data_IF_412011583094
#
_entry.id   IF_412011583094
#
_cell.length_a   1.000
_cell.length_b   1.000
_cell.length_c   1.000
_cell.angle_alpha   90.00
_cell.angle_beta   90.00
_cell.angle_gamma   90.00
#
_symmetry.space_group_name_H-M   'P 1'
#
loop_
_entity.id
_entity.type
_entity.pdbx_description
1 polymer ?
#
# COMPACT_ATOMS: atom_id res chain seq x y z
N UNK A 1 9.89 -3.82 48.01
CA UNK A 1 9.59 -3.46 47.23
C UNK A 1 9.13 -3.73 45.81
N UNK A 2 8.12 -3.77 44.86
CA UNK A 2 8.26 -4.47 43.57
C UNK A 2 8.00 -2.44 42.93
N UNK A 3 9.49 -2.45 42.24
CA UNK A 3 9.13 -0.92 41.78
C UNK A 3 8.44 -1.80 39.92
N UNK A 4 7.53 -1.18 39.65
CA UNK A 4 6.94 -1.45 38.48
C UNK A 4 7.63 -1.07 37.58
N UNK A 5 7.63 -1.67 36.45
CA UNK A 5 8.07 -1.58 35.45
C UNK A 5 7.42 -0.04 35.06
N UNK A 6 8.38 0.73 34.12
CA UNK A 6 8.10 2.44 34.28
C UNK A 6 6.89 2.53 33.61
N UNK A 7 6.06 3.49 34.10
CA UNK A 7 4.20 3.42 33.24
C UNK A 7 5.25 4.14 31.94
N UNK A 8 5.83 3.75 31.03
CA UNK A 8 6.14 4.52 29.58
C UNK A 8 6.30 2.60 28.85
N UNK A 9 5.74 2.34 27.50
CA UNK A 9 6.35 1.30 27.65
C UNK A 9 7.70 0.85 26.51
N UNK A 10 8.15 0.02 26.43
CA UNK A 10 9.40 -0.60 26.39
C UNK A 10 9.79 -0.25 24.61
N UNK A 11 8.48 0.40 23.83
CA UNK A 11 9.20 0.16 22.41
C UNK A 11 8.89 1.99 22.51
N UNK A 12 8.32 2.93 23.26
CA UNK A 12 8.29 3.92 23.50
C UNK A 12 9.71 4.28 23.98
N UNK A 13 10.18 3.92 25.43
CA UNK A 13 11.35 4.08 25.68
C UNK A 13 12.76 4.04 24.89
N UNK A 14 12.85 3.06 24.47
CA UNK A 14 13.70 2.47 23.49
C UNK A 14 13.81 2.99 21.68
N UNK A 15 12.86 4.62 21.73
CA UNK A 15 12.85 4.77 20.48
C UNK A 15 14.42 5.70 20.25
N UNK A 16 14.87 5.12 19.02
CA UNK A 16 16.01 5.93 18.48
C UNK A 16 16.36 7.17 18.83
N UNK A 17 16.70 8.13 19.37
CA UNK A 17 17.26 9.39 19.29
C UNK A 17 18.27 10.33 18.17
N UNK A 18 18.89 9.05 17.86
CA UNK A 18 19.99 9.55 16.94
C UNK A 18 20.13 8.61 15.64
N UNK A 19 20.95 8.50 14.80
CA UNK A 19 20.80 8.25 13.41
C UNK A 19 21.68 6.56 13.66
N UNK A 20 22.88 6.50 14.48
CA UNK A 20 23.30 5.98 14.97
C UNK A 20 22.66 5.04 15.51
N UNK A 21 21.46 5.30 16.51
CA UNK A 21 20.92 4.30 17.40
C UNK A 21 19.35 3.82 16.28
N UNK A 22 19.36 4.38 14.98
CA UNK A 22 18.51 3.72 13.84
C UNK A 22 18.74 2.90 13.50
N UNK A 23 18.46 1.57 13.13
CA UNK A 23 18.58 0.18 13.02
C UNK A 23 17.43 0.11 11.63
N UNK A 24 18.38 -0.36 10.60
CA UNK A 24 17.72 -0.76 9.19
C UNK A 24 17.33 0.57 8.10
N UNK A 25 16.66 0.55 7.75
CA UNK A 25 16.73 1.70 6.23
C UNK A 25 17.64 1.97 5.83
N UNK A 26 18.94 1.14 5.03
CA UNK A 26 20.26 1.80 4.77
C UNK A 26 20.32 2.43 3.60
N UNK A 27 18.73 2.02 2.86
CA UNK A 27 18.79 2.62 0.77
C UNK A 27 18.52 3.98 1.20
N UNK A 28 18.43 4.49 2.45
CA UNK A 28 17.63 6.15 2.95
C UNK A 28 18.86 6.76 3.74
N UNK A 29 19.43 6.03 5.08
CA UNK A 29 20.27 6.57 5.55
C UNK A 29 22.03 6.27 5.26
N UNK A 30 21.91 5.27 4.61
CA UNK A 30 23.32 4.86 4.08
C UNK A 30 24.01 6.19 3.83
N UNK A 31 25.74 6.00 3.39
CA UNK A 31 26.75 7.23 2.66
C UNK A 31 26.26 7.37 1.46
N UNK A 32 26.07 8.66 0.61
CA UNK A 32 25.54 8.90 0.06
C UNK A 32 23.94 9.06 -0.78
N UNK A 33 23.37 8.51 0.59
CA UNK A 33 21.59 8.30 0.43
C UNK A 33 21.07 9.44 0.69
N UNK A 34 19.85 10.00 0.41
CA UNK A 34 18.98 10.91 0.48
C UNK A 34 19.08 11.22 1.57
N UNK A 35 19.08 10.92 2.96
CA UNK A 35 19.07 11.61 3.99
C UNK A 35 19.94 12.43 4.52
N UNK A 36 21.07 11.33 4.34
CA UNK A 36 22.33 11.99 4.78
C UNK A 36 22.97 13.35 3.78
N UNK A 37 22.58 13.37 2.16
CA UNK A 37 22.47 14.55 1.83
C UNK A 37 21.92 16.07 2.47
N UNK A 38 20.39 15.67 2.64
CA UNK A 38 19.66 16.91 3.16
C UNK A 38 20.43 16.65 4.33
N UNK A 39 20.80 16.35 4.80
CA UNK A 39 21.41 16.22 6.90
C UNK A 39 23.08 17.44 6.70
N UNK A 40 23.33 16.95 5.15
CA UNK A 40 24.78 17.65 5.03
C UNK A 40 24.70 19.04 4.64
N UNK A 41 23.81 18.94 3.70
CA UNK A 41 23.47 20.39 3.16
C UNK A 41 22.70 21.50 4.16
N UNK A 42 22.12 20.93 5.25
CA UNK A 42 21.38 21.74 6.23
C UNK A 42 20.12 22.24 5.33
N UNK A 43 19.60 21.64 4.35
CA UNK A 43 18.34 22.05 3.72
C UNK A 43 17.38 21.38 3.66
N UNK A 44 16.42 21.42 5.53
CA UNK A 44 15.05 20.54 5.37
C UNK A 44 14.34 20.65 4.13
N UNK A 45 13.74 19.45 3.73
CA UNK A 45 12.62 19.25 2.55
C UNK A 45 11.55 18.77 3.07
N UNK A 46 10.24 19.14 2.49
CA UNK A 46 9.00 18.29 2.75
C UNK A 46 9.12 16.79 2.68
N UNK A 47 9.21 16.05 3.50
CA UNK A 47 9.06 14.71 2.86
C UNK A 47 7.33 14.01 3.77
N UNK A 48 6.91 12.83 2.76
CA UNK A 48 5.98 12.04 3.24
C UNK A 48 7.16 10.50 3.36
N UNK A 49 6.88 10.15 4.46
CA UNK A 49 7.55 8.83 5.29
C UNK A 49 6.68 7.40 4.90
N UNK A 50 6.59 7.14 3.82
CA UNK A 50 5.82 5.48 3.83
C UNK A 50 5.97 4.47 3.87
N UNK A 51 5.54 3.68 4.33
CA UNK A 51 5.71 2.30 4.87
C UNK A 51 4.88 1.55 6.18
N UNK A 52 5.45 0.45 5.86
CA UNK A 52 4.47 -0.66 7.07
C UNK A 52 4.59 -0.55 8.62
N UNK A 53 3.66 -0.72 9.84
CA UNK A 53 3.79 0.02 10.84
C UNK A 53 5.19 -0.45 11.46
N UNK A 54 5.47 0.27 12.58
CA UNK A 54 6.71 -0.07 13.76
C UNK A 54 8.39 -0.46 12.79
N UNK A 55 8.29 0.16 11.04
CA UNK A 55 9.33 0.84 10.53
C UNK A 55 10.74 1.28 10.49
N UNK A 56 9.82 2.49 11.79
CA UNK A 56 10.52 3.43 12.10
C UNK A 56 10.12 4.92 11.31
N UNK A 57 8.98 5.42 11.28
CA UNK A 57 8.85 6.47 10.24
C UNK A 57 8.42 8.13 11.30
N UNK A 58 7.98 7.33 11.99
CA UNK A 58 7.65 8.76 13.09
C UNK A 58 8.70 9.00 13.62
N UNK A 59 9.98 8.13 13.97
CA UNK A 59 11.20 8.06 15.06
C UNK A 59 12.01 8.80 14.34
N UNK A 60 12.13 8.71 12.10
CA UNK A 60 12.95 9.25 11.94
C UNK A 60 12.65 10.45 11.56
N UNK A 61 11.30 10.72 11.31
CA UNK A 61 10.83 12.00 11.03
C UNK A 61 11.35 13.48 12.27
N UNK A 62 11.41 12.63 14.17
CA UNK A 62 11.73 13.52 14.86
C UNK A 62 12.84 13.17 15.14
N UNK A 63 14.42 11.95 14.62
CA UNK A 63 15.62 12.47 14.39
C UNK A 63 15.71 13.69 13.43
N UNK A 64 15.33 14.24 12.37
CA UNK A 64 15.57 14.73 11.45
C UNK A 64 15.14 15.89 11.84
N UNK A 65 13.67 16.35 12.60
CA UNK A 65 13.37 17.57 13.26
C UNK A 65 14.28 18.40 14.25
N UNK A 66 14.80 17.22 15.42
CA UNK A 66 16.21 17.47 16.09
C UNK A 66 17.24 18.17 15.61
N UNK A 67 17.73 16.77 14.52
CA UNK A 67 18.56 17.52 13.97
C UNK A 67 18.90 19.00 13.41
N UNK A 68 18.05 19.89 12.53
CA UNK A 68 17.77 21.00 12.14
C UNK A 68 17.51 21.98 13.11
N UNK A 69 17.43 21.55 14.59
CA UNK A 69 17.06 22.65 15.33
C UNK A 69 15.95 23.47 15.30
N UNK A 70 14.92 23.35 13.87
CA UNK A 70 13.92 24.47 13.63
C UNK A 70 12.61 24.08 15.35
N UNK A 71 11.67 25.49 15.03
CA UNK A 71 10.75 24.47 15.79
C UNK A 71 9.96 23.59 15.32
N UNK A 72 9.09 22.93 15.95
CA UNK A 72 8.61 21.61 15.51
C UNK A 72 7.66 21.10 16.55
N UNK A 73 6.04 21.12 15.30
CA UNK A 73 5.10 20.75 16.04
C UNK A 73 4.81 19.38 15.54
N UNK A 74 3.89 18.09 16.77
CA UNK A 74 3.79 16.95 16.15
C UNK A 74 2.57 16.67 16.17
N UNK A 75 1.98 16.38 15.00
CA UNK A 75 -0.23 16.22 14.77
C UNK A 75 -0.53 14.99 15.05
N UNK A 76 -1.32 14.87 15.41
CA UNK A 76 -1.76 12.87 14.81
C UNK A 76 -3.31 13.48 14.74
N UNK A 77 -2.73 13.25 12.66
CA UNK A 77 -4.45 13.04 12.16
C UNK A 77 -5.60 13.04 12.67
N UNK A 78 -5.63 11.50 13.49
CA UNK A 78 -7.20 10.97 14.06
C UNK A 78 -7.39 11.88 14.67
N UNK A 79 -6.48 12.87 15.84
CA UNK A 79 -7.05 13.72 16.80
C UNK A 79 -7.40 14.96 16.60
N UNK A 80 -6.59 15.72 15.55
CA UNK A 80 -6.62 16.96 15.20
C UNK A 80 -7.55 17.01 14.32
N UNK A 81 -8.10 18.26 14.33
CA UNK A 81 -9.37 19.25 13.97
C UNK A 81 -8.93 19.99 12.68
N UNK A 82 -9.64 20.55 11.61
CA UNK A 82 -9.14 21.29 10.69
C UNK A 82 -8.95 22.46 11.33
N UNK A 83 -9.59 23.42 12.64
CA UNK A 83 -9.29 24.44 13.23
C UNK A 83 -7.83 24.57 13.70
N UNK A 84 -7.49 23.92 14.41
CA UNK A 84 -6.26 23.88 15.21
C UNK A 84 -5.12 23.36 14.25
N UNK A 85 -5.16 23.02 13.09
CA UNK A 85 -4.12 22.53 11.76
C UNK A 85 -3.96 24.34 11.38
N UNK A 86 -5.00 25.18 11.08
CA UNK A 86 -4.93 26.62 10.68
C UNK A 86 -4.14 27.41 11.69
N UNK A 87 -4.81 26.99 12.82
CA UNK A 87 -3.96 27.73 14.02
C UNK A 87 -2.53 27.70 14.04
N UNK A 88 -2.13 26.12 13.92
CA UNK A 88 -0.48 25.90 14.35
C UNK A 88 0.12 26.42 12.55
N UNK A 89 -0.70 26.37 11.50
CA UNK A 89 -0.13 27.16 10.20
C UNK A 89 0.13 28.46 10.38
N UNK A 90 -1.04 29.45 10.90
CA UNK A 90 -0.77 30.47 11.25
C UNK A 90 0.21 31.14 12.05
N UNK A 91 0.26 30.77 13.35
CA UNK A 91 2.03 30.58 13.94
C UNK A 91 3.09 30.24 13.27
N UNK A 92 2.75 29.23 12.44
CA UNK A 92 4.45 28.94 11.50
C UNK A 92 4.62 29.51 10.62
N UNK A 93 3.99 30.49 9.97
CA UNK A 93 3.78 32.02 9.38
C UNK A 93 4.24 33.02 10.52
N UNK A 94 3.66 33.41 11.28
CA UNK A 94 3.97 34.38 12.61
C UNK A 94 5.78 34.20 12.61
N UNK A 95 6.32 32.93 13.08
CA UNK A 95 7.43 32.49 13.92
C UNK A 95 8.42 33.27 12.73
N UNK A 96 8.05 32.19 11.31
CA UNK A 96 9.05 32.79 10.40
C UNK A 96 9.23 34.27 9.97
N UNK A 97 8.10 34.98 10.09
CA UNK A 97 8.33 36.54 9.69
C UNK A 97 8.87 36.67 10.75
N UNK A 98 9.21 36.73 11.93
CA UNK A 98 9.99 37.26 13.08
C UNK A 98 11.13 36.96 13.21
N UNK A 99 11.66 35.73 13.12
CA UNK A 99 12.97 34.88 12.95
C UNK A 99 13.34 34.31 11.73
N UNK A 100 12.77 34.37 10.71
CA UNK A 100 13.34 33.82 9.51
C UNK A 100 13.39 32.07 9.41
N UNK A 101 12.98 31.70 10.07
CA UNK A 101 13.51 30.58 10.35
C UNK A 101 11.51 29.81 9.89
N UNK A 102 11.32 28.62 9.26
CA UNK A 102 10.63 27.71 9.55
C UNK A 102 10.15 26.76 10.68
N UNK A 103 9.25 26.53 10.58
CA UNK A 103 8.46 25.25 11.37
C UNK A 103 8.52 24.09 11.07
N UNK A 104 8.88 22.80 10.86
CA UNK A 104 8.81 21.78 10.90
C UNK A 104 7.82 20.91 11.57
N UNK A 105 6.58 20.31 10.58
CA UNK A 105 5.29 20.01 11.10
C UNK A 105 5.25 18.81 10.72
N UNK A 106 5.12 17.73 11.66
CA UNK A 106 5.02 16.16 11.71
C UNK A 106 3.42 15.64 11.74
N UNK A 107 2.96 15.43 10.86
CA UNK A 107 1.47 14.94 11.03
C UNK A 107 2.03 13.23 10.61
N UNK A 108 1.36 12.38 11.98
CA UNK A 108 1.44 10.93 11.95
C UNK A 108 -0.30 10.85 11.42
N UNK A 109 -0.07 9.44 10.38
CA UNK A 109 -0.71 9.10 9.83
C UNK A 109 -1.96 10.16 8.60
N UNK A 110 -1.13 10.86 7.82
CA UNK A 110 -1.81 12.10 6.92
C UNK A 110 -2.61 11.41 6.13
N UNK A 111 -2.84 10.12 5.90
CA UNK A 111 -3.94 10.13 5.04
C UNK A 111 -5.43 9.98 5.85
N UNK A 112 -5.22 10.03 6.92
CA UNK A 112 -6.60 10.42 7.52
C UNK A 112 -7.35 11.64 7.64
N UNK A 113 -6.57 12.99 7.00
CA UNK A 113 -7.20 13.73 6.61
C UNK A 113 -7.86 14.04 5.27
N UNK A 114 -9.17 14.51 5.05
CA UNK A 114 -9.90 14.67 3.63
C UNK A 114 -8.61 15.76 3.31
N UNK A 115 -9.37 16.24 1.61
CA UNK A 115 -8.64 16.75 0.87
C UNK A 115 -8.46 18.40 1.37
N UNK A 116 -9.71 18.53 1.96
CA UNK A 116 -10.02 20.26 2.51
C UNK A 116 -9.16 20.60 2.93
N UNK A 117 -8.63 19.14 4.34
CA UNK A 117 -7.50 19.50 5.26
C UNK A 117 -6.02 19.41 4.61
N UNK A 118 -6.12 18.70 3.70
CA UNK A 118 -4.42 18.62 3.00
C UNK A 118 -4.47 20.03 2.04
N UNK A 119 -5.41 20.73 1.53
CA UNK A 119 -5.41 21.73 0.60
C UNK A 119 -4.41 22.56 1.69
N UNK A 120 -5.22 22.57 2.84
CA UNK A 120 -4.93 24.01 4.04
C UNK A 120 -3.02 23.98 3.91
N UNK A 121 -2.43 22.78 3.71
CA UNK A 121 -0.90 23.00 3.77
C UNK A 121 -0.44 23.56 2.88
N UNK A 122 -0.88 23.61 1.51
CA UNK A 122 -0.08 23.78 0.28
C UNK A 122 0.22 25.49 -0.05
N UNK A 123 -0.58 26.67 1.10
CA UNK A 123 -0.23 28.26 0.79
C UNK A 123 1.31 28.07 1.48
N UNK A 124 1.43 27.23 2.74
CA UNK A 124 2.25 27.63 3.85
C UNK A 124 3.59 26.82 3.49
N UNK A 125 3.61 25.57 2.68
CA UNK A 125 4.54 24.60 1.86
C UNK A 125 5.23 25.39 1.08
N UNK A 126 4.38 25.93 0.09
CA UNK A 126 4.44 26.72 -1.25
C UNK A 126 5.65 27.98 -0.96
N UNK A 127 5.34 28.80 0.15
CA UNK A 127 5.90 29.51 1.10
C UNK A 127 7.09 29.43 1.79
N UNK A 128 7.22 28.16 1.89
CA UNK A 128 8.52 28.05 2.85
C UNK A 128 8.26 27.79 4.39
N UNK A 129 6.99 28.67 4.58
CA UNK A 129 6.76 28.92 6.53
C UNK A 129 6.85 27.50 6.90
N UNK A 130 6.53 26.29 6.57
CA UNK A 130 6.70 25.02 7.00
C UNK A 130 7.14 23.99 6.37
N UNK A 131 7.95 23.46 6.58
CA UNK A 131 8.39 21.75 6.54
C UNK A 131 7.67 20.83 6.74
N UNK A 132 6.92 20.52 5.78
CA UNK A 132 5.60 19.20 6.47
C UNK A 132 6.66 17.92 6.28
N UNK A 133 6.48 17.58 7.43
CA UNK A 133 6.87 15.79 7.42
C UNK A 133 5.26 14.95 7.90
N UNK A 134 5.38 14.37 6.54
CA UNK A 134 3.76 12.96 6.81
C UNK A 134 4.37 11.65 7.05
N UNK A 135 3.73 11.42 8.14
CA UNK A 135 3.78 9.95 8.01
C UNK A 135 2.38 8.83 7.53
N UNK A 136 2.57 7.70 6.55
CA UNK A 136 1.16 7.12 6.08
C UNK A 136 1.96 5.57 5.85
N UNK A 137 0.67 4.28 6.19
CA UNK A 137 0.77 3.08 6.36
C UNK A 137 0.42 2.94 4.66
N UNK A 138 -0.59 3.80 4.07
CA UNK A 138 -1.12 3.80 3.07
C UNK A 138 -0.30 4.02 1.60
N UNK A 139 -0.74 3.84 0.26
CA UNK A 139 0.19 4.27 -0.54
C UNK A 139 -0.40 5.98 -1.20
N UNK A 140 0.98 6.56 -0.87
CA UNK A 140 0.44 8.10 -1.23
C UNK A 140 -0.40 8.72 -2.48
N UNK A 141 0.47 8.17 -3.27
CA UNK A 141 -0.25 7.91 -4.31
C UNK A 141 -2.17 8.04 -4.50
N UNK A 142 -2.63 7.73 -3.93
CA UNK A 142 -4.19 7.17 -3.83
C UNK A 142 -4.68 7.96 -2.41
N UNK A 143 -3.77 8.72 -1.19
CA UNK A 143 -4.54 9.10 0.02
C UNK A 143 -3.84 10.59 -0.09
N UNK A 144 -2.99 10.86 -0.91
CA UNK A 144 -2.34 12.34 -0.85
C UNK A 144 -2.43 13.51 -1.95
N UNK A 145 -3.27 14.37 -2.12
CA UNK A 145 -3.56 15.31 -2.95
C UNK A 145 -2.33 15.31 -3.87
N UNK A 146 -2.78 15.51 -5.39
CA UNK A 146 -1.46 15.21 -6.17
C UNK A 146 -1.21 16.73 -5.83
N UNK A 147 -1.16 18.17 -5.78
CA UNK A 147 -0.38 19.33 -5.26
C UNK A 147 0.43 19.37 -4.72
N UNK A 148 -0.19 18.53 -3.47
CA UNK A 148 0.76 18.37 -2.37
C UNK A 148 1.90 17.45 -2.69
N UNK A 149 1.66 16.08 -3.31
CA UNK A 149 2.81 15.34 -3.57
C UNK A 149 3.99 15.66 -4.50
N UNK A 150 3.77 16.76 -5.44
CA UNK A 150 4.48 17.55 -6.57
C UNK A 150 5.69 18.66 -5.68
N UNK A 151 5.09 18.43 -4.19
CA UNK A 151 5.74 19.65 -3.07
C UNK A 151 6.82 18.87 -1.95
N UNK A 152 6.25 17.31 -1.91
CA UNK A 152 7.07 17.03 -1.23
C UNK A 152 8.15 15.57 -1.48
N UNK A 153 8.89 15.06 -0.82
CA UNK A 153 9.68 13.86 -1.48
C UNK A 153 9.21 12.67 -0.99
N UNK A 154 8.51 11.59 -1.34
CA UNK A 154 8.00 10.50 -1.04
C UNK A 154 9.32 9.33 -0.33
N UNK A 155 9.56 8.91 1.03
CA UNK A 155 10.46 8.30 1.22
C UNK A 155 9.88 7.01 1.65
N UNK A 156 10.25 5.88 0.81
CA UNK A 156 9.40 4.77 1.26
C UNK A 156 10.75 3.86 2.30
N UNK A 157 9.90 3.46 3.45
CA UNK A 157 10.56 2.41 4.18
C UNK A 157 10.09 0.69 4.22
N UNK A 158 10.83 0.01 4.32
CA UNK A 158 10.82 -1.23 4.36
C UNK A 158 10.73 -1.77 5.52
N UNK A 159 9.82 -2.96 6.06
CA UNK A 159 9.86 -3.59 7.11
C UNK A 159 11.42 -3.88 7.32
N UNK A 160 11.09 -3.79 8.50
CA UNK A 160 13.16 -4.00 9.42
C UNK A 160 13.39 -5.89 9.10
N UNK A 161 14.61 -6.16 8.67
CA UNK A 161 15.20 -7.44 8.90
C UNK A 161 15.22 -8.21 9.96
N UNK A 162 14.82 -9.81 9.85
CA UNK A 162 15.37 -10.25 10.83
C UNK A 162 16.76 -9.38 11.70
N UNK A 163 17.72 -9.16 10.58
CA UNK A 163 18.91 -9.29 11.64
C UNK A 163 18.92 -8.01 12.25
N UNK A 164 18.34 -6.70 11.92
CA UNK A 164 17.87 -5.42 12.11
C UNK A 164 16.96 -5.79 13.46
N UNK A 165 15.68 -6.47 13.44
CA UNK A 165 14.83 -6.91 15.11
C UNK A 165 15.83 -6.95 15.98
N UNK A 166 16.97 -8.02 15.97
CA UNK A 166 18.07 -8.62 16.84
C UNK A 166 18.53 -7.44 17.31
N UNK A 167 19.25 -6.66 16.88
CA UNK A 167 19.87 -6.09 17.38
C UNK A 167 19.12 -4.51 18.15
N UNK A 168 17.93 -4.69 17.65
CA UNK A 168 16.58 -3.85 18.23
C UNK A 168 16.35 -4.21 20.07
N UNK A 169 16.05 -5.85 19.77
CA UNK A 169 15.87 -6.53 20.88
C UNK A 169 16.86 -6.66 22.04
N UNK A 170 18.52 -6.58 21.33
CA UNK A 170 19.94 -6.79 22.25
C UNK A 170 19.69 -5.70 22.90
N UNK A 171 19.96 -4.24 21.82
CA UNK A 171 19.96 -3.20 22.77
C UNK A 171 18.71 -2.62 23.55
N UNK A 172 18.16 -3.74 23.66
CA UNK A 172 17.18 -3.39 24.71
C UNK A 172 17.21 -4.44 25.79
N UNK A 173 17.45 -5.16 25.58
CA UNK A 173 18.10 -5.96 27.01
C UNK A 173 19.20 -5.47 27.50
N UNK A 174 20.19 -4.68 27.03
CA UNK A 174 21.47 -4.70 27.58
C UNK A 174 21.52 -2.71 27.89
N UNK A 175 20.52 -1.85 27.37
CA UNK A 175 20.35 -0.47 27.54
C UNK A 175 20.04 -0.30 29.77
N UNK A 176 20.67 -0.06 30.73
CA UNK A 176 20.08 -0.22 31.74
C UNK A 176 19.41 1.23 32.24
N UNK A 177 19.05 2.07 31.45
CA UNK A 177 18.50 3.31 31.58
C UNK A 177 17.16 3.30 30.76
N UNK A 178 16.89 3.26 29.32
CA UNK A 178 15.77 3.29 28.89
C UNK A 178 15.01 1.65 28.92
N UNK A 179 15.92 0.44 28.85
CA UNK A 179 15.78 -0.77 28.51
C UNK A 179 15.63 -1.95 29.95
N UNK A 180 15.73 -3.03 29.72
CA UNK A 180 16.03 -4.01 30.74
C UNK A 180 17.48 -4.37 31.13
N UNK A 181 18.19 -3.57 30.98
CA UNK A 181 19.88 -4.07 31.20
C UNK A 181 20.08 -4.19 32.59
N UNK A 182 19.04 -2.98 33.31
CA UNK A 182 18.52 -3.25 35.21
C UNK A 182 18.12 -4.37 35.47
N UNK A 183 17.44 -5.69 34.79
CA UNK A 183 17.26 -7.14 35.27
C UNK A 183 18.13 -7.99 34.72
N UNK A 184 19.50 -8.31 33.82
CA UNK A 184 20.41 -9.15 33.68
C UNK A 184 19.57 -10.12 33.27
N UNK A 185 18.75 -9.97 32.11
CA UNK A 185 17.70 -10.96 31.80
C UNK A 185 19.01 -11.40 29.81
N UNK A 186 18.11 -12.76 30.37
CA UNK A 186 19.19 -13.58 29.02
C UNK A 186 18.02 -13.85 28.38
N UNK A 187 18.00 -14.00 26.70
CA UNK A 187 16.81 -14.88 25.86
C UNK A 187 17.81 -16.49 24.94
N UNK A 188 17.08 -17.30 25.25
CA UNK A 188 17.68 -18.18 24.72
C UNK A 188 16.93 -17.97 23.14
N UNK A 189 18.14 -18.34 22.21
CA UNK A 189 18.12 -18.31 20.41
C UNK A 189 16.35 -18.34 19.89
N UNK A 190 16.33 -19.63 20.24
CA UNK A 190 14.67 -20.06 19.72
C UNK A 190 13.76 -18.96 20.12
N UNK A 191 13.55 -18.32 21.63
CA UNK A 191 12.94 -17.29 21.44
C UNK A 191 12.83 -16.17 21.47
N UNK A 192 14.33 -15.74 20.49
CA UNK A 192 14.72 -14.34 20.41
C UNK A 192 14.26 -14.76 18.44
N UNK A 193 14.08 -15.57 17.80
CA UNK A 193 13.58 -16.39 16.38
C UNK A 193 12.55 -16.15 16.33
N UNK A 194 11.71 -16.24 17.48
CA UNK A 194 9.92 -16.51 17.73
C UNK A 194 9.69 -15.14 17.76
N UNK A 195 10.45 -14.16 18.44
CA UNK A 195 10.00 -12.71 18.29
C UNK A 195 10.39 -12.12 17.28
N UNK A 196 11.24 -12.31 16.59
CA UNK A 196 11.32 -11.72 15.63
C UNK A 196 10.45 -11.84 14.00
N UNK A 197 9.81 -13.62 14.06
CA UNK A 197 9.24 -13.76 13.53
C UNK A 197 7.78 -13.42 13.02
N UNK A 198 7.46 -13.46 15.00
CA UNK A 198 6.19 -13.29 15.15
C UNK A 198 6.09 -11.78 14.97
N UNK A 199 6.77 -10.71 14.71
CA UNK A 199 7.08 -9.30 14.78
C UNK A 199 7.08 -8.71 13.37
N UNK A 200 7.59 -9.64 12.63
CA UNK A 200 7.11 -9.42 10.71
C UNK A 200 7.32 -8.07 10.42
N UNK A 201 8.79 -7.46 10.52
CA UNK A 201 9.68 -6.39 10.32
C UNK A 201 8.70 -5.39 11.16
N UNK A 202 8.23 -5.31 12.12
CA UNK A 202 7.58 -4.71 12.79
C UNK A 202 8.20 -4.28 14.73
N UNK A 203 9.07 -3.50 14.91
CA UNK A 203 10.12 -3.11 15.91
C UNK A 203 9.23 -2.66 17.03
N UNK A 204 8.09 -2.17 17.20
CA UNK A 204 7.36 -2.14 18.05
C UNK A 204 6.76 -3.36 18.80
N UNK A 205 6.37 -3.95 17.98
CA UNK A 205 5.64 -5.29 18.22
C UNK A 205 7.01 -6.32 18.61
N UNK A 206 8.30 -6.05 18.17
CA UNK A 206 9.22 -6.49 19.00
C UNK A 206 9.54 -6.32 20.20
N UNK A 207 9.38 -4.93 20.52
CA UNK A 207 9.63 -4.68 21.92
C UNK A 207 8.36 -4.99 23.08
N UNK A 208 7.29 -4.96 22.30
CA UNK A 208 6.37 -5.10 22.65
C UNK A 208 6.34 -6.44 23.79
N UNK A 209 6.53 -7.70 22.32
CA UNK A 209 6.66 -9.27 22.88
C UNK A 209 7.84 -9.23 23.77
N UNK A 210 8.69 -8.31 23.65
CA UNK A 210 9.74 -8.90 24.58
C UNK A 210 9.61 -8.46 26.12
N UNK A 211 8.69 -7.02 26.05
CA UNK A 211 8.60 -6.13 27.69
C UNK A 211 7.47 -7.53 28.63
N UNK A 212 6.56 -7.99 27.71
CA UNK A 212 5.33 -9.06 28.12
C UNK A 212 5.93 -9.83 28.95
N UNK A 213 7.04 -10.69 27.83
CA UNK A 213 7.50 -11.95 28.34
C UNK A 213 8.93 -11.79 29.11
N UNK A 214 9.39 -10.58 29.20
CA UNK A 214 10.21 -10.02 30.51
C UNK A 214 9.22 -9.98 31.94
N UNK A 215 8.12 -9.33 31.80
CA UNK A 215 7.52 -9.14 33.22
C UNK A 215 7.02 -10.73 33.06
N UNK A 216 6.77 -11.75 32.66
CA UNK A 216 6.74 -13.09 32.63
C UNK A 216 7.57 -13.83 33.84
N UNK A 217 9.21 -13.44 33.18
CA UNK A 217 10.36 -14.12 33.79
C UNK A 217 10.76 -13.02 35.33
N UNK A 218 10.37 -12.28 35.37
CA UNK A 218 10.67 -11.43 36.34
C UNK A 218 9.69 -11.94 37.35
N UNK A 219 8.31 -11.87 37.25
CA UNK A 219 7.05 -12.66 38.18
C UNK A 219 7.55 -14.06 38.48
N UNK A 220 7.77 -14.91 37.94
CA UNK A 220 8.35 -16.25 38.38
C UNK A 220 9.62 -15.79 38.61
N UNK A 221 10.26 -15.22 38.98
CA UNK A 221 11.82 -14.80 39.61
C UNK A 221 12.64 -15.63 38.58
N UNK A 222 12.77 -15.86 37.56
CA UNK A 222 13.28 -16.14 36.63
C UNK A 222 14.12 -15.23 36.27
N UNK A 223 15.55 -15.62 35.32
CA UNK A 223 16.39 -14.30 34.24
C UNK A 223 16.53 -14.85 32.97
N UNK A 224 15.61 -16.07 32.68
CA UNK A 224 16.23 -16.31 31.13
C UNK A 224 14.77 -16.54 30.66
N UNK A 225 14.67 -15.58 29.10
CA UNK A 225 13.12 -15.48 28.55
C UNK A 225 13.44 -17.04 27.69
N UNK A 226 12.58 -18.12 27.91
CA UNK A 226 12.39 -19.08 27.14
C UNK A 226 11.25 -18.93 26.06
N UNK A 227 11.19 -19.92 25.07
CA UNK A 227 9.87 -20.15 24.31
C UNK A 227 8.85 -20.25 24.49
N UNK A 228 8.54 -20.80 25.78
CA UNK A 228 7.52 -20.46 26.77
C UNK A 228 6.74 -19.57 27.28
N UNK A 229 7.69 -18.65 27.46
CA UNK A 229 7.00 -16.79 28.00
C UNK A 229 7.14 -16.24 26.50
N UNK A 230 7.31 -16.43 25.39
CA UNK A 230 7.15 -15.63 24.01
C UNK A 230 6.26 -16.03 23.90
N UNK A 231 5.19 -17.30 23.64
CA UNK A 231 4.44 -18.00 23.50
C UNK A 231 3.33 -17.22 23.97
N UNK A 232 3.61 -17.82 25.53
CA UNK A 232 2.40 -16.55 26.54
C UNK A 232 1.85 -15.26 26.30
N UNK A 233 3.34 -14.58 26.22
CA UNK A 233 3.27 -13.16 25.50
C UNK A 233 2.48 -12.97 25.21
N UNK A 234 2.90 -13.78 23.42
CA UNK A 234 2.13 -13.52 22.12
C UNK A 234 0.56 -14.22 22.50
N UNK A 235 0.13 -15.18 23.25
CA UNK A 235 -1.20 -15.52 23.30
C UNK A 235 -2.06 -14.82 24.27
N UNK A 236 -1.51 -14.02 25.59
CA UNK A 236 -2.21 -12.59 26.01
C UNK A 236 -2.62 -11.56 24.87
N UNK A 237 -1.03 -11.41 24.23
CA UNK A 237 -1.77 -10.38 22.95
C UNK A 237 -2.66 -10.58 21.60
N UNK A 238 -2.99 -12.17 21.75
CA UNK A 238 -4.04 -12.80 20.38
C UNK A 238 -5.60 -12.42 21.45
N UNK A 239 -5.43 -12.43 22.14
CA UNK A 239 -6.94 -12.12 22.95
C UNK A 239 -7.07 -10.39 23.06
N UNK A 240 -6.12 -9.68 22.52
CA UNK A 240 -6.48 -8.49 22.72
C UNK A 240 -6.37 -7.73 21.14
N UNK A 241 -5.76 -8.69 20.12
CA UNK A 241 -4.86 -7.60 18.67
C UNK A 241 -4.36 -8.78 18.16
N UNK A 242 -5.00 -9.59 17.28
CA UNK A 242 -3.97 -10.46 15.85
C UNK A 242 -5.10 -10.78 14.96
N UNK A 243 -5.64 -9.56 14.47
CA UNK A 243 -6.21 -9.78 12.82
C UNK A 243 -5.05 -9.59 11.38
N UNK A 244 -4.31 -9.80 11.66
CA UNK A 244 -2.59 -9.78 10.49
C UNK A 244 -1.49 -10.32 11.19
N UNK A 245 -1.37 -11.48 11.37
CA UNK A 245 -0.18 -12.28 11.68
C UNK A 245 0.00 -13.23 10.33
N UNK A 246 1.23 -13.92 10.10
CA UNK A 246 1.97 -15.20 9.61
C UNK A 246 0.56 -16.18 9.31
N UNK A 247 -0.23 -16.53 10.40
CA UNK A 247 -1.16 -17.66 9.90
C UNK A 247 -2.30 -16.89 8.91
N UNK A 248 -2.68 -15.56 9.28
CA UNK A 248 -3.68 -14.40 8.16
C UNK A 248 -3.31 -15.09 6.77
N UNK A 249 -2.04 -14.67 6.44
CA UNK A 249 -1.50 -14.32 5.64
C UNK A 249 -1.52 -15.68 4.66
N UNK A 250 -0.90 -17.01 5.36
CA UNK A 250 -0.90 -18.54 5.10
C UNK A 250 -2.48 -18.88 4.90
N UNK A 251 -2.92 -18.34 5.47
CA UNK A 251 -4.89 -19.29 5.28
C UNK A 251 -5.08 -18.31 4.32
N UNK A 252 -5.07 -17.37 4.01
CA UNK A 252 -5.76 -16.55 2.96
C UNK A 252 -4.76 -17.14 1.11
N UNK A 253 -3.57 -17.35 1.53
CA UNK A 253 -2.57 -17.91 0.36
C UNK A 253 -3.45 -19.50 0.04
N UNK A 254 -3.16 -20.16 1.35
CA UNK A 254 -3.84 -21.14 0.93
C UNK A 254 -5.50 -21.39 0.60
N UNK A 255 -6.71 -20.35 1.10
CA UNK A 255 -7.73 -20.47 0.05
C UNK A 255 -7.29 -19.64 -1.62
N UNK A 256 -6.31 -18.64 -1.41
CA UNK A 256 -6.46 -18.76 -3.49
C UNK A 256 -5.83 -19.29 -3.90
N UNK A 257 -4.70 -20.45 -3.59
CA UNK A 257 -4.20 -21.57 -3.90
C UNK A 257 -5.33 -22.80 -4.56
N UNK A 258 -5.96 -22.63 -3.55
CA UNK A 258 -7.21 -24.12 -3.89
C UNK A 258 -8.33 -23.51 -4.89
N UNK A 259 -8.53 -22.42 -4.24
CA UNK A 259 -8.98 -21.43 -6.00
C UNK A 259 -8.60 -21.52 -7.55
N UNK A 260 -7.55 -21.04 -7.33
CA UNK A 260 -6.68 -21.44 -8.39
C UNK A 260 -6.22 -23.29 -9.09
N UNK A 261 -6.51 -23.71 -8.03
CA UNK A 261 -6.45 -25.48 -8.63
C UNK A 261 -7.90 -26.12 -8.37
N UNK A 262 -8.98 -25.16 -8.91
CA UNK A 262 -10.70 -25.61 -8.92
C UNK A 262 -10.43 -27.03 -7.61
N UNK A 263 -10.15 -26.76 -6.64
CA UNK A 263 -10.42 -27.71 -5.45
C UNK A 263 -10.90 -27.20 -4.43
N UNK A 264 -12.82 -27.75 -4.72
CA UNK A 264 -13.66 -26.51 -4.12
C UNK A 264 -13.78 -26.98 -2.82
N UNK A 265 -13.20 -28.34 -2.00
CA UNK A 265 -13.39 -28.82 -0.92
C UNK A 265 -12.35 -27.97 -0.20
N UNK A 266 -11.14 -28.19 -0.42
CA UNK A 266 -9.86 -27.36 -0.19
C UNK A 266 -10.57 -26.00 0.67
N UNK A 267 -10.85 -25.56 -0.67
CA UNK A 267 -11.27 -23.94 -0.64
C UNK A 267 -12.26 -23.62 0.29
N UNK A 268 -13.39 -24.34 0.69
CA UNK A 268 -14.62 -24.49 1.53
C UNK A 268 -13.66 -24.87 3.28
N UNK A 269 -12.98 -26.00 3.52
CA UNK A 269 -12.09 -25.50 4.27
C UNK A 269 -11.47 -24.97 4.61
N UNK A 270 -10.32 -24.04 3.92
CA UNK A 270 -9.42 -22.84 4.11
C UNK A 270 -10.84 -21.70 4.82
N UNK A 271 -11.47 -21.56 3.88
CA UNK A 271 -12.48 -20.25 3.81
C UNK A 271 -12.90 -20.91 5.71
N UNK A 272 -13.55 -22.16 5.85
CA UNK A 272 -14.07 -22.30 7.61
C UNK A 272 -12.88 -22.30 8.67
N UNK A 273 -12.06 -22.32 8.17
CA UNK A 273 -10.64 -22.09 9.13
C UNK A 273 -10.59 -20.74 8.90
N UNK A 274 -11.00 -19.56 8.13
CA UNK A 274 -10.25 -18.16 8.62
C UNK A 274 -11.52 -17.72 9.15
N UNK A 275 -12.73 -18.16 8.89
CA UNK A 275 -13.85 -17.94 9.86
C UNK A 275 -14.02 -18.56 11.53
N UNK A 276 -13.67 -19.40 11.46
CA UNK A 276 -13.46 -19.76 12.76
C UNK A 276 -12.12 -19.60 13.65
N UNK A 277 -10.98 -18.70 12.62
CA UNK A 277 -9.75 -18.39 13.64
C UNK A 277 -10.58 -17.02 13.73
N UNK A 278 -11.85 -16.39 13.68
CA UNK A 278 -12.11 -15.06 13.87
C UNK A 278 -11.63 -13.63 12.73
N UNK A 279 -11.16 -14.81 11.41
CA UNK A 279 -11.04 -13.55 10.17
C UNK A 279 -12.27 -12.98 10.20
N UNK A 280 -11.96 -11.25 9.58
CA UNK A 280 -12.98 -10.70 9.12
C UNK A 280 -13.51 -11.06 7.77
N UNK A 281 -15.12 -11.34 8.09
CA UNK A 281 -15.61 -11.88 6.39
C UNK A 281 -15.54 -10.79 5.83
N UNK A 282 -15.92 -9.82 5.88
CA UNK A 282 -15.49 -8.61 4.90
C UNK A 282 -13.90 -8.46 4.44
N UNK A 283 -13.28 -8.92 5.26
CA UNK A 283 -11.33 -8.98 4.45
C UNK A 283 -11.91 -10.14 3.44
N UNK A 284 -12.15 -11.38 4.19
CA UNK A 284 -12.26 -12.57 3.19
C UNK A 284 -13.27 -11.99 2.06
N UNK A 285 -14.22 -11.36 2.06
CA UNK A 285 -15.32 -10.70 0.58
C UNK A 285 -14.53 -10.06 -0.10
N UNK A 286 -13.43 -9.10 0.25
CA UNK A 286 -12.19 -8.58 -0.95
C UNK A 286 -11.49 -9.23 -1.47
N UNK A 287 -11.13 -10.47 -0.53
CA UNK A 287 -10.21 -11.34 -1.07
C UNK A 287 -10.86 -12.00 -2.36
N UNK A 288 -12.00 -12.59 -2.35
CA UNK A 288 -12.45 -13.34 -3.03
C UNK A 288 -12.90 -12.05 -4.75
N UNK A 289 -13.60 -11.00 -4.44
CA UNK A 289 -13.78 -9.97 -5.32
C UNK A 289 -12.24 -10.02 -6.04
N UNK A 290 -11.27 -9.88 -5.25
CA UNK A 290 -9.86 -9.71 -6.00
C UNK A 290 -9.77 -11.21 -6.68
N UNK A 291 -10.26 -12.11 -6.63
CA UNK A 291 -9.60 -13.61 -6.96
C UNK A 291 -11.02 -13.50 -8.23
N UNK A 292 -12.17 -13.04 -8.23
CA UNK A 292 -12.79 -13.01 -9.28
C UNK A 292 -12.33 -12.31 -10.47
N UNK A 293 -11.50 -11.03 -10.21
CA UNK A 293 -10.99 -9.90 -11.47
C UNK A 293 -9.76 -10.26 -11.81
N UNK A 294 -8.94 -10.93 -10.85
CA UNK A 294 -7.92 -11.55 -11.24
C UNK A 294 -7.22 -12.78 -12.01
N UNK A 295 -7.95 -13.97 -11.18
CA UNK A 295 -7.93 -15.04 -11.43
C UNK A 295 -9.22 -15.95 -12.77
N UNK A 296 -10.16 -15.51 -13.02
CA UNK A 296 -11.45 -15.64 -13.42
C UNK A 296 -11.31 -14.60 -14.85
N UNK A 297 -11.94 -13.25 -14.19
CA UNK A 297 -11.54 -12.60 -15.22
C UNK A 297 -12.83 -12.76 -16.09
N UNK A 298 -12.45 -12.76 -17.62
CA UNK A 298 -13.08 -12.70 -18.50
C UNK A 298 -13.73 -14.04 -19.01
N UNK A 299 -13.36 -14.98 -18.62
CA UNK A 299 -13.67 -16.38 -18.69
C UNK A 299 -14.73 -16.86 -18.42
N UNK A 300 -14.81 -15.97 -16.81
CA UNK A 300 -16.76 -16.05 -16.33
C UNK A 300 -17.03 -14.74 -15.78
N UNK A 301 -17.34 -13.93 -16.53
CA UNK A 301 -18.03 -12.71 -15.90
C UNK A 301 -19.08 -12.27 -14.63
N UNK A 302 -19.32 -13.49 -14.27
CA UNK A 302 -20.34 -13.38 -13.50
C UNK A 302 -19.79 -13.94 -12.38
N UNK A 303 -18.78 -14.04 -12.26
CA UNK A 303 -17.27 -14.61 -10.90
C UNK A 303 -17.36 -13.28 -9.95
N UNK A 304 -17.55 -12.06 -10.39
CA UNK A 304 -17.13 -11.30 -9.75
C UNK A 304 -18.41 -10.36 -9.49
N UNK A 305 -19.66 -11.03 -10.27
CA UNK A 305 -21.11 -10.08 -9.52
C UNK A 305 -21.27 -11.63 -8.01
N UNK A 306 -20.92 -12.28 -8.35
CA UNK A 306 -21.74 -13.40 -7.10
C UNK A 306 -20.67 -13.21 -6.13
N UNK A 307 -19.08 -12.90 -6.23
CA UNK A 307 -18.36 -12.50 -5.10
C UNK A 307 -18.65 -10.89 -4.63
N UNK A 308 -19.53 -10.16 -4.66
CA UNK A 308 -20.27 -8.47 -5.24
C UNK A 308 -20.77 -9.06 -4.52
N UNK A 309 -22.38 -9.78 -4.60
CA UNK A 309 -23.54 -10.50 -3.99
C UNK A 309 -23.36 -10.97 -2.20
N UNK A 310 -22.06 -11.78 -2.66
CA UNK A 310 -22.29 -12.50 -1.46
C UNK A 310 -21.49 -11.41 -0.46
N UNK A 311 -20.54 -10.44 -0.74
CA UNK A 311 -19.94 -9.48 0.15
C UNK A 311 -21.16 -8.77 0.76
N UNK A 312 -22.11 -8.42 -0.08
CA UNK A 312 -23.42 -7.88 0.37
C UNK A 312 -24.53 -8.23 1.33
N UNK A 313 -25.10 -9.35 1.09
CA UNK A 313 -25.14 -10.86 1.18
C UNK A 313 -25.13 -10.77 2.96
N UNK A 314 -23.30 -10.79 3.26
CA UNK A 314 -22.68 -10.94 4.47
C UNK A 314 -23.22 -9.56 5.37
N UNK A 315 -22.69 -8.77 4.39
CA UNK A 315 -23.04 -6.85 5.39
C UNK A 315 -24.47 -6.76 5.50
N UNK A 316 -25.33 -7.21 5.29
CA UNK A 316 -26.75 -7.14 5.50
C UNK A 316 -27.25 -8.09 6.28
N UNK A 317 -26.93 -9.49 6.27
CA UNK A 317 -27.51 -10.63 7.35
C UNK A 317 -26.46 -10.87 8.35
N UNK A 318 -25.27 -10.35 8.59
CA UNK A 318 -23.66 -10.46 9.66
C UNK A 318 -23.79 -11.89 9.55
N UNK A 319 -22.91 -12.47 10.90
CA UNK A 319 -22.90 -13.66 11.38
C UNK A 319 -23.57 -14.31 12.38
N UNK A 320 -23.96 -15.34 12.16
CA UNK A 320 -23.08 -16.59 11.22
C UNK A 320 -23.68 -16.66 9.88
N UNK A 321 -25.23 -15.88 9.28
CA UNK A 321 -26.02 -16.56 8.66
C UNK A 321 -25.50 -15.87 7.32
N UNK A 322 -24.80 -14.64 7.07
CA UNK A 322 -23.97 -14.38 5.90
C UNK A 322 -22.81 -14.85 5.35
N UNK A 323 -22.81 -15.73 6.36
CA UNK A 323 -21.34 -16.62 6.17
C UNK A 323 -21.41 -17.73 4.89
N UNK A 324 -22.91 -17.93 5.21
CA UNK A 324 -23.23 -19.15 3.68
C UNK A 324 -22.75 -18.35 2.36
N UNK A 325 -23.10 -17.22 2.53
CA UNK A 325 -23.38 -16.24 0.88
C UNK A 325 -21.42 -16.39 0.68
N UNK A 326 -20.39 -16.23 1.46
CA UNK A 326 -19.14 -16.40 1.67
C UNK A 326 -19.30 -17.66 0.70
N UNK A 327 -19.16 -18.81 1.47
CA UNK A 327 -19.15 -20.20 1.23
C UNK A 327 -20.04 -20.68 -0.65
N UNK A 328 -20.56 -20.07 -0.86
CA UNK A 328 -21.31 -20.21 -1.95
C UNK A 328 -20.61 -19.80 -2.94
N UNK A 329 -20.29 -18.35 -2.66
CA UNK A 329 -18.98 -17.53 -3.92
C UNK A 329 -17.88 -18.62 -3.86
N UNK A 330 -17.11 -18.80 -2.73
CA UNK A 330 -15.99 -19.74 -2.62
C UNK A 330 -16.19 -21.45 -3.98
N UNK A 331 -17.49 -21.88 -3.67
CA UNK A 331 -17.87 -22.97 -4.45
C UNK A 331 -17.67 -22.67 -5.93
N UNK A 332 -18.24 -21.27 -5.75
CA UNK A 332 -18.59 -20.87 -7.41
C UNK A 332 -17.38 -20.23 -7.99
N UNK A 333 -16.37 -20.02 -7.36
CA UNK A 333 -15.24 -19.10 -7.42
C UNK A 333 -13.80 -20.10 -7.74
N UNK A 334 -14.36 -21.48 -7.29
CA UNK A 334 -13.42 -22.52 -7.44
C UNK A 334 -13.45 -23.37 -8.58
N UNK A 335 -14.82 -23.43 -9.05
CA UNK A 335 -15.78 -24.06 -10.24
C UNK A 335 -15.82 -23.43 -11.55
N UNK A 336 -15.51 -22.13 -11.39
CA UNK A 336 -15.21 -21.64 -12.46
C UNK A 336 -13.88 -21.40 -13.16
N UNK A 337 -14.53 -21.74 -15.22
CA UNK A 337 -12.99 -21.30 -15.38
C UNK A 337 -11.79 -20.33 -15.40
N UNK A 338 -10.71 -20.79 -15.18
CA UNK A 338 -9.43 -19.85 -14.75
C UNK A 338 -9.07 -18.93 -16.27
N UNK A 339 -8.94 -17.29 -15.98
CA UNK A 339 -8.15 -17.14 -16.78
C UNK A 339 -7.71 -15.93 -16.23
N UNK A 340 -6.57 -15.60 -16.07
CA UNK A 340 -5.61 -14.32 -15.43
C UNK A 340 -5.33 -13.26 -16.89
N UNK A 341 -5.39 -12.96 -17.90
CA UNK A 341 -5.21 -12.50 -19.55
C UNK A 341 -5.91 -11.46 -19.62
N UNK A 342 -6.45 -10.79 -18.73
CA UNK A 342 -6.97 -9.48 -18.63
C UNK A 342 -5.87 -8.66 -17.45
N UNK A 343 -5.46 -9.28 -16.03
CA UNK A 343 -4.45 -9.32 -15.59
C UNK A 343 -3.22 -8.86 -15.70
N UNK A 344 -2.88 -9.74 -16.84
CA UNK A 344 -1.77 -9.94 -17.60
C UNK A 344 -1.59 -8.56 -18.83
N UNK A 345 -2.41 -8.52 -19.19
CA UNK A 345 -3.09 -7.56 -20.29
C UNK A 345 -2.75 -5.84 -19.46
N UNK A 346 -3.26 -5.77 -18.97
CA UNK A 346 -3.48 -4.57 -18.22
C UNK A 346 -2.40 -3.59 -17.59
N UNK A 347 -1.53 -5.17 -16.78
CA UNK A 347 -0.33 -4.94 -16.25
C UNK A 347 0.79 -4.90 -17.28
N UNK A 348 1.14 -4.86 -18.51
CA UNK A 348 1.69 -4.49 -19.80
C UNK A 348 1.46 -3.36 -20.13
N UNK A 349 0.01 -3.06 -20.15
CA UNK A 349 -0.11 -1.60 -20.75
C UNK A 349 0.41 -0.96 -19.94
N UNK A 350 0.04 -0.94 -18.34
CA UNK A 350 0.64 -0.10 -17.64
C UNK A 350 1.90 0.26 -17.80
N UNK A 351 2.79 -0.49 -17.23
CA UNK A 351 4.47 -0.47 -17.19
C UNK A 351 4.44 0.62 -18.65
N UNK A 352 3.71 -0.12 -20.17
CA UNK A 352 4.18 0.58 -21.31
C UNK A 352 3.75 2.17 -20.71
N UNK A 353 2.58 2.65 -20.33
CA UNK A 353 1.89 3.74 -20.28
C UNK A 353 2.99 4.31 -19.15
N UNK A 354 3.62 3.82 -18.41
CA UNK A 354 4.34 4.39 -17.24
C UNK A 354 5.86 5.07 -18.15
N UNK A 355 6.20 3.85 -19.18
CA UNK A 355 7.66 4.64 -19.66
C UNK A 355 7.42 5.51 -20.73
N UNK A 356 5.80 5.75 -21.55
CA UNK A 356 5.47 6.56 -22.75
C UNK A 356 4.77 7.58 -22.04
N UNK A 357 4.71 8.02 -21.19
CA UNK A 357 3.62 8.75 -20.88
C UNK A 357 4.24 10.36 -21.72
N UNK A 358 5.07 10.64 -22.04
CA UNK A 358 5.29 11.89 -22.68
C UNK A 358 4.46 11.63 -24.26
N UNK A 359 4.62 10.64 -24.41
CA UNK A 359 3.68 10.30 -25.88
C UNK A 359 2.54 10.95 -26.22
N UNK A 360 2.37 11.96 -26.93
CA UNK A 360 0.82 12.87 -26.95
C UNK A 360 0.30 11.91 -27.75
N UNK A 361 -1.09 12.00 -27.47
CA UNK A 361 -2.41 11.56 -27.86
C UNK A 361 -2.73 11.87 -29.20
N UNK A 362 -2.59 10.75 -30.49
CA UNK A 362 -2.62 11.57 -31.85
C UNK A 362 -3.73 12.43 -31.95
N UNK A 363 -3.66 13.10 -33.10
CA UNK A 363 -4.28 14.61 -33.41
C UNK A 363 -5.90 13.93 -33.52
N UNK A 364 -5.99 13.03 -34.28
CA UNK A 364 -7.34 12.64 -34.68
C UNK A 364 -8.48 12.33 -33.99
N UNK A 365 -7.65 11.26 -32.49
CA UNK A 365 -8.24 11.08 -31.64
C UNK A 365 -8.35 12.47 -30.30
N UNK A 366 -8.18 13.59 -31.04
CA UNK A 366 -8.54 14.85 -30.05
C UNK A 366 -9.31 15.53 -30.36
N UNK A 367 -9.89 15.94 -29.21
CA UNK A 367 -11.40 16.52 -29.58
C UNK A 367 -11.15 18.44 -29.94
N UNK A 368 -11.79 18.83 -30.94
CA UNK A 368 -11.47 19.88 -30.85
C UNK A 368 -11.97 20.58 -30.46
N UNK A 369 -12.29 21.48 -29.34
CA UNK A 369 -13.08 22.10 -28.52
C UNK A 369 -13.14 23.96 -28.79
N UNK A 370 -11.77 24.11 -28.93
CA UNK A 370 -11.45 25.89 -29.68
C UNK A 370 -11.13 25.87 -30.97
N UNK A 371 -11.45 26.74 -31.67
CA UNK A 371 -11.31 27.60 -33.31
C UNK A 371 -9.74 26.96 -32.86
N UNK A 372 -8.89 27.40 -32.41
CA UNK A 372 -7.56 27.36 -32.21
C UNK A 372 -7.03 26.04 -32.09
N UNK A 373 -7.73 25.02 -31.75
CA UNK A 373 -7.75 23.66 -31.75
C UNK A 373 -7.61 23.09 -33.04
N UNK A 374 -8.76 23.55 -33.65
CA UNK A 374 -9.10 23.07 -35.23
C UNK A 374 -7.84 23.30 -35.93
N UNK A 375 -7.79 24.85 -35.73
CA UNK A 375 -6.28 24.76 -36.84
C UNK A 375 -4.98 24.58 -36.75
N UNK A 376 -4.89 23.83 -34.95
CA UNK A 376 -3.59 23.14 -34.96
C UNK A 376 -3.81 21.40 -35.42
N UNK A 377 -5.52 21.48 -35.65
CA UNK A 377 -5.42 19.67 -36.59
C UNK A 377 -6.45 18.66 -35.61
N UNK A 378 -6.66 19.17 -34.43
CA UNK A 378 -7.32 18.40 -33.43
C UNK A 378 -8.79 17.54 -34.00
N UNK A 379 -8.90 16.31 -34.10
CA UNK A 379 -9.72 15.47 -34.79
C UNK A 379 -10.05 15.51 -36.43
N UNK A 380 -8.80 16.28 -36.79
CA UNK A 380 -8.59 16.24 -38.13
C UNK A 380 -8.76 14.33 -38.18
N UNK A 381 -9.38 13.96 -39.74
CA UNK A 381 -9.32 12.50 -40.50
C UNK A 381 -9.69 11.56 -39.00
N UNK A 382 -10.19 11.98 -37.37
CA UNK A 382 -11.52 11.03 -37.57
C UNK A 382 -12.21 10.78 -38.48
N UNK A 383 -12.47 9.17 -38.09
CA UNK A 383 -13.49 8.44 -38.59
C UNK A 383 -14.36 8.13 -37.89
N UNK A 384 -16.02 8.16 -38.31
CA UNK A 384 -17.01 7.62 -37.09
C UNK A 384 -17.13 6.32 -37.47
N UNK A 385 -17.41 5.51 -36.37
CA UNK A 385 -17.38 4.32 -36.33
C UNK A 385 -18.71 3.61 -36.81
N UNK A 386 -19.37 4.64 -36.52
CA UNK A 386 -21.03 4.69 -36.60
C UNK A 386 -21.41 4.66 -37.90
N UNK A 387 -20.57 5.65 -39.19
CA UNK A 387 -21.04 5.97 -40.39
C UNK A 387 -20.50 4.86 -40.83
N UNK A 388 -20.12 4.19 -40.47
CA UNK A 388 -19.65 2.66 -40.91
C UNK A 388 -20.93 1.44 -41.11
N UNK A 389 -20.63 0.32 -42.08
CA UNK A 389 -21.52 -1.00 -42.40
C UNK A 389 -21.42 -1.54 -41.29
N UNK A 390 -20.05 -1.85 -40.84
CA UNK A 390 -18.91 -2.69 -39.95
C UNK A 390 -19.74 -2.00 -38.34
N UNK A 391 -19.78 -0.82 -38.31
CA UNK A 391 -19.83 -0.31 -37.18
C UNK A 391 -18.01 -0.09 -36.37
N UNK A 392 -17.28 -0.41 -37.16
CA UNK A 392 -15.45 0.26 -37.36
C UNK A 392 -14.84 0.47 -38.05
N UNK A 393 -13.55 1.26 -38.02
CA UNK A 393 -13.13 2.13 -38.97
C UNK A 393 -11.59 1.73 -39.43
N UNK A 394 -11.25 1.17 -40.00
CA UNK A 394 -9.46 1.21 -40.46
C UNK A 394 -8.34 1.91 -39.39
N UNK A 395 -9.24 3.09 -38.91
CA UNK A 395 -8.22 3.84 -38.19
C UNK A 395 -7.23 3.51 -37.21
N UNK A 396 -6.01 3.90 -36.92
CA UNK A 396 -5.23 3.88 -35.61
C UNK A 396 -5.38 4.24 -34.35
N UNK A 397 -5.71 3.52 -33.49
CA UNK A 397 -5.74 4.76 -32.15
C UNK A 397 -4.55 4.49 -31.12
N UNK A 398 -2.99 3.76 -31.55
CA UNK A 398 -2.19 3.78 -30.54
C UNK A 398 -1.65 5.12 -31.18
N UNK A 399 -0.51 5.29 -30.02
CA UNK A 399 1.00 6.31 -30.68
C UNK A 399 1.56 5.71 -31.46
N UNK A 400 2.08 6.28 -32.47
CA UNK A 400 3.40 5.92 -33.16
C UNK A 400 3.78 4.48 -32.97
N UNK A 401 4.75 4.78 -31.87
CA UNK A 401 5.71 3.78 -31.37
C UNK A 401 4.71 2.30 -30.54
N UNK A 402 3.69 2.59 -30.57
CA UNK A 402 2.66 1.49 -29.91
C UNK A 402 2.50 0.66 -30.55
N UNK A 403 1.95 1.13 -32.24
CA UNK A 403 1.24 0.16 -33.41
C UNK A 403 1.12 -1.19 -32.75
N UNK A 404 2.11 -1.53 -32.83
CA UNK A 404 2.65 -2.93 -32.77
C UNK A 404 2.53 -3.81 -31.57
N UNK A 405 2.23 -2.96 -30.59
CA UNK A 405 1.70 -3.58 -29.16
C UNK A 405 0.56 -4.23 -28.85
N UNK A 406 0.34 -5.53 -28.36
CA UNK A 406 -0.52 -6.47 -28.57
C UNK A 406 -0.24 -6.87 -26.78
N UNK A 407 -1.31 -6.17 -26.01
CA UNK A 407 -1.78 -6.45 -24.57
C UNK A 407 -2.78 -7.72 -23.82
N UNK A 408 -4.13 -7.11 -24.63
CA UNK A 408 -5.04 -8.68 -24.47
C UNK A 408 -4.89 -10.05 -25.46
N UNK A 409 -4.48 -10.75 -24.80
CA UNK A 409 -4.43 -12.11 -25.68
C UNK A 409 -5.33 -12.95 -24.82
N UNK A 410 -6.55 -13.51 -25.41
CA UNK A 410 -7.81 -13.70 -24.52
C UNK A 410 -7.59 -15.42 -24.21
N UNK A 411 -7.50 -16.05 -23.54
CA UNK A 411 -7.34 -17.92 -23.05
C UNK A 411 -8.50 -18.52 -24.16
N UNK A 412 -8.08 -19.82 -23.97
CA UNK A 412 -9.63 -21.21 -24.19
C UNK A 412 -10.43 -21.72 -23.43
N UNK A 413 -10.50 -20.74 -22.38
CA UNK A 413 -11.30 -21.30 -21.62
C UNK A 413 -12.75 -20.44 -21.15
N UNK A 414 -13.78 -20.57 -20.89
CA UNK A 414 -15.21 -20.12 -20.78
C UNK A 414 -15.39 -19.02 -22.21
N UNK A 415 -15.99 -17.88 -21.72
CA UNK A 415 -16.40 -16.89 -22.33
C UNK A 415 -15.26 -16.74 -23.18
N UNK A 416 -13.67 -16.23 -22.92
CA UNK A 416 -12.74 -15.98 -23.81
C UNK A 416 -12.42 -16.79 -25.35
N UNK A 417 -13.16 -17.60 -25.48
CA UNK A 417 -12.74 -18.49 -26.43
C UNK A 417 -14.09 -17.24 -27.55
N UNK A 418 -15.26 -17.01 -27.25
CA UNK A 418 -16.13 -16.21 -28.22
C UNK A 418 -15.87 -14.71 -28.20
N UNK A 419 -14.75 -14.12 -26.83
CA UNK A 419 -14.51 -12.78 -27.14
C UNK A 419 -13.23 -12.64 -28.44
N UNK A 420 -12.18 -14.01 -28.30
CA UNK A 420 -11.23 -14.41 -29.00
C UNK A 420 -11.69 -14.32 -30.60
N UNK A 421 -12.79 -15.04 -30.81
CA UNK A 421 -13.71 -15.33 -32.15
C UNK A 421 -13.66 -13.89 -32.89
N UNK A 422 -14.31 -12.45 -31.85
CA UNK A 422 -14.82 -11.51 -31.96
C UNK A 422 -13.61 -10.57 -32.21
N UNK A 423 -12.10 -10.68 -31.39
CA UNK A 423 -11.48 -9.68 -31.90
C UNK A 423 -10.56 -9.97 -33.39
N UNK A 424 -10.59 -11.63 -33.70
CA UNK A 424 -10.05 -11.98 -34.65
C UNK A 424 -11.11 -11.65 -36.16
N UNK A 425 -12.57 -11.46 -36.05
CA UNK A 425 -13.60 -11.12 -36.80
C UNK A 425 -12.81 -9.30 -37.28
N UNK A 426 -12.85 -8.46 -35.94
CA UNK A 426 -12.62 -7.21 -36.02
C UNK A 426 -11.49 -7.24 -36.33
N UNK A 427 -10.16 -7.86 -36.44
CA UNK A 427 -8.76 -7.56 -37.17
C UNK A 427 -9.35 -7.44 -38.03
N UNK A 428 -9.64 -9.10 -38.81
CA UNK A 428 -9.80 -9.13 -40.52
C UNK A 428 -10.58 -8.16 -41.11
N UNK A 429 -11.59 -7.91 -40.73
CA UNK A 429 -12.21 -6.50 -41.49
C UNK A 429 -11.62 -4.91 -41.00
N UNK A 430 -11.10 -4.53 -40.20
CA UNK A 430 -10.22 -3.70 -40.19
C UNK A 430 -8.97 -3.68 -41.42
N UNK A 431 -8.29 -5.00 -41.43
CA UNK A 431 -7.41 -5.07 -42.59
C UNK A 431 -8.22 -4.99 -43.88
N UNK A 432 -8.86 -5.17 -44.02
CA UNK A 432 -9.85 -5.48 -45.34
C UNK A 432 -10.02 -4.35 -45.65
N UNK A 433 -10.72 -3.29 -44.96
CA UNK A 433 -11.30 -1.91 -44.99
C UNK A 433 -9.45 -1.14 -45.20
N UNK A 434 -8.30 -0.80 -44.60
CA UNK A 434 -7.07 -0.38 -45.14
C UNK A 434 -6.81 -1.28 -46.60
N UNK A 435 -6.90 -2.32 -46.61
CA UNK A 435 -6.59 -2.68 -48.66
C UNK A 435 -7.30 -2.30 -49.43
N UNK A 436 -8.43 -1.95 -48.71
CA UNK A 436 -9.41 -1.11 -49.69
C UNK A 436 -8.96 0.45 -49.79
N UNK A 437 -9.02 0.97 -49.07
CA UNK A 437 -8.83 2.08 -49.13
C UNK A 437 -7.06 2.56 -49.91
N UNK A 438 -5.95 1.81 -49.58
CA UNK A 438 -4.52 1.67 -50.11
C UNK A 438 -4.52 1.77 -51.79
N UNK A 439 -5.86 1.03 -52.36
CA UNK A 439 -6.56 0.59 -53.48
C UNK A 439 -6.88 2.00 -54.33
N UNK A 440 -7.56 2.45 -53.72
CA UNK A 440 -8.39 3.68 -53.92
C UNK A 440 -7.37 4.78 -54.22
N UNK A 441 -6.77 4.92 -52.94
CA UNK A 441 -5.35 6.06 -53.45
C UNK A 441 -4.25 5.91 -54.31
N UNK A 442 -4.29 4.78 -55.00
CA UNK A 442 -3.09 4.26 -56.05
C UNK A 442 -3.66 4.77 -57.34
N UNK A 443 -5.21 4.78 -57.57
CA UNK A 443 -6.16 4.50 -58.67
C UNK A 443 -6.31 6.27 -58.73
N UNK A 444 -5.97 7.06 -58.00
CA UNK A 444 -6.16 8.35 -58.21
C UNK A 444 -4.75 9.06 -58.31
#
# INVERSE_FOLDING_TARGET
MRESLQKIPLAERMRPRTLEEFFGQEHLIGEGKILQTILEKQYPVSIIFWGPPGSGKTTLARILAERFKYPSVFFSAVLSGIKEVKEVMEEAKNHKNLFGEPTIVFIDEIHRFNKAQQDAFLPYVERGDIILYGSTTENPSFEIISPLLSRVKVLVLHPLSSENLIKIIERALKDKERGLGRYNLEINREAMEMIVIYSNGDARRALNTLEIASELVLHNKKTKISPEEVKEALQKRTLLYDKKGEEHYNLISALHKSLRNSDVDASLYWLARMIAGGEDPLYIARRLVRFASEDIGLADPQALSIALWAKEAYDFLGSPEGELALAEAVIYLASAPKSNSAYIAFSKAMKDAEETSYEPVPLHLRNPETPLMRELGYGKDYLYAHDFEEKTTPMESMPKRLIKRKYYEPGDLGLEKEIKKRIEYWKRIKEQMRKKSVKQEGES
#
